data_IF_719195917516
#
_entry.id   IF_719195917516
#
_cell.length_a   1.000
_cell.length_b   1.000
_cell.length_c   1.000
_cell.angle_alpha   90.00
_cell.angle_beta   90.00
_cell.angle_gamma   90.00
#
_symmetry.space_group_name_H-M   'P 1'
#
loop_
_entity.id
_entity.type
_entity.pdbx_description
1 polymer ?
#
# COMPACT_ATOMS: atom_id res chain seq x y z
N UNK A 1 -0.21 -60.22 12.97
CA UNK A 1 -0.85 -61.02 12.10
C UNK A 1 0.50 -61.14 10.76
N UNK A 2 0.62 -62.18 10.30
CA UNK A 2 2.28 -62.24 9.45
C UNK A 2 1.47 -61.94 8.32
N UNK A 3 2.23 -60.92 7.50
CA UNK A 3 1.87 -60.60 6.36
C UNK A 3 2.53 -61.57 4.86
N UNK A 4 0.60 -61.83 4.01
CA UNK A 4 1.37 -62.73 3.41
C UNK A 4 2.25 -62.58 2.42
N UNK A 5 3.24 -63.99 2.81
CA UNK A 5 4.80 -63.59 1.57
C UNK A 5 4.79 -63.24 0.14
N UNK A 6 3.43 -63.67 -0.27
CA UNK A 6 3.19 -63.39 -1.75
C UNK A 6 3.00 -61.96 -2.06
N UNK A 7 3.40 -60.84 -1.04
CA UNK A 7 2.97 -59.41 -1.43
C UNK A 7 4.59 -59.37 -1.19
N UNK A 8 5.37 -59.62 -0.75
CA UNK A 8 6.74 -59.30 -0.69
C UNK A 8 7.21 -58.55 -1.59
N UNK A 9 7.18 -59.03 -2.77
CA UNK A 9 7.91 -58.75 -4.25
C UNK A 9 7.39 -57.73 -5.11
N UNK A 10 5.94 -57.40 -4.54
CA UNK A 10 4.72 -56.50 -4.87
C UNK A 10 5.36 -55.27 -4.20
N UNK A 11 5.27 -55.25 -2.91
CA UNK A 11 5.78 -54.36 -1.83
C UNK A 11 6.97 -53.95 -2.33
N UNK A 12 7.92 -54.57 -2.66
CA UNK A 12 9.55 -54.70 -2.95
C UNK A 12 9.81 -53.96 -4.71
N UNK A 13 8.96 -54.07 -4.96
CA UNK A 13 8.79 -53.38 -6.31
C UNK A 13 7.92 -51.93 -6.40
N UNK A 14 7.01 -51.99 -5.70
CA UNK A 14 6.50 -50.47 -5.54
C UNK A 14 7.39 -49.36 -4.27
N UNK A 15 8.14 -50.08 -3.55
CA UNK A 15 8.83 -49.51 -2.87
C UNK A 15 10.49 -48.60 -3.74
N UNK A 16 10.72 -49.59 -4.56
CA UNK A 16 11.58 -48.90 -5.44
C UNK A 16 11.36 -47.94 -6.15
N UNK A 17 9.78 -48.16 -7.01
CA UNK A 17 9.50 -47.40 -7.77
C UNK A 17 9.41 -45.62 -7.25
N UNK A 18 8.55 -45.45 -6.03
CA UNK A 18 8.44 -44.62 -5.18
C UNK A 18 9.58 -43.37 -4.92
N UNK A 19 10.72 -44.30 -4.77
CA UNK A 19 11.82 -43.29 -4.20
C UNK A 19 11.99 -42.29 -5.01
N UNK A 20 12.13 -42.61 -6.47
CA UNK A 20 12.36 -41.52 -7.37
C UNK A 20 11.26 -40.07 -7.26
N UNK A 21 9.99 -40.86 -7.70
CA UNK A 21 8.83 -39.78 -7.36
C UNK A 21 9.31 -39.28 -5.91
N UNK A 22 9.68 -39.42 -5.04
CA UNK A 22 9.45 -39.06 -3.62
C UNK A 22 10.80 -37.77 -3.63
N UNK A 23 11.77 -38.01 -4.09
CA UNK A 23 12.64 -37.53 -4.24
C UNK A 23 12.51 -35.93 -4.82
N UNK A 24 11.86 -36.35 -6.06
CA UNK A 24 11.19 -34.73 -7.11
C UNK A 24 10.45 -34.03 -6.13
N UNK A 25 9.31 -35.33 -5.67
CA UNK A 25 8.16 -33.92 -5.05
C UNK A 25 8.96 -33.27 -4.14
N UNK A 26 10.38 -33.89 -2.96
CA UNK A 26 10.54 -33.26 -2.25
C UNK A 26 11.58 -32.26 -2.32
N UNK A 27 12.36 -32.29 -3.75
CA UNK A 27 13.21 -30.90 -4.45
C UNK A 27 12.35 -30.00 -4.65
N UNK A 28 10.91 -30.17 -5.44
CA UNK A 28 10.17 -29.63 -6.11
C UNK A 28 9.62 -28.25 -4.95
N UNK A 29 9.21 -29.27 -4.26
CA UNK A 29 8.40 -28.36 -3.02
C UNK A 29 9.44 -27.49 -2.15
N UNK A 30 10.95 -27.85 -2.24
CA UNK A 30 11.91 -27.03 -1.46
C UNK A 30 11.87 -25.83 -2.38
N UNK A 31 12.18 -26.12 -3.84
CA UNK A 31 12.38 -24.78 -4.67
C UNK A 31 10.81 -24.29 -4.83
N UNK A 32 9.97 -24.63 -4.60
CA UNK A 32 8.44 -23.69 -4.57
C UNK A 32 8.63 -22.85 -2.96
N UNK A 33 8.59 -23.71 -2.31
CA UNK A 33 8.87 -22.98 -0.82
C UNK A 33 9.85 -21.52 -0.88
N UNK A 34 11.14 -21.74 -1.42
CA UNK A 34 12.25 -20.86 -1.34
C UNK A 34 11.92 -19.83 -2.93
N UNK A 35 10.97 -20.01 -3.69
CA UNK A 35 10.20 -19.23 -4.33
C UNK A 35 9.27 -18.13 -3.67
N UNK A 36 8.80 -19.31 -3.49
CA UNK A 36 7.23 -18.52 -2.10
C UNK A 36 7.81 -17.79 -1.14
N UNK A 37 8.68 -17.83 -0.44
CA UNK A 37 9.70 -16.82 0.58
C UNK A 37 10.20 -15.90 -0.52
N UNK A 38 11.06 -15.71 -1.88
CA UNK A 38 10.92 -14.50 -2.25
C UNK A 38 9.87 -14.05 -2.58
N UNK A 39 8.94 -14.52 -3.04
CA UNK A 39 7.98 -13.76 -3.52
C UNK A 39 7.16 -12.87 -2.50
N UNK A 40 6.94 -13.65 -0.96
CA UNK A 40 6.59 -13.04 -0.21
C UNK A 40 7.89 -11.58 0.42
N UNK A 41 8.82 -12.05 0.05
CA UNK A 41 10.11 -11.24 0.63
C UNK A 41 10.00 -9.81 -0.17
N UNK A 42 10.24 -9.84 -1.66
CA UNK A 42 9.83 -9.48 -2.76
C UNK A 42 8.56 -8.32 -2.56
N UNK A 43 7.46 -9.01 -2.19
CA UNK A 43 6.43 -8.17 -2.03
C UNK A 43 5.97 -7.42 -0.69
N UNK A 44 6.78 -7.76 -0.13
CA UNK A 44 6.85 -7.00 1.67
C UNK A 44 7.80 -5.37 0.90
N UNK A 45 8.71 -5.35 -0.02
CA UNK A 45 9.57 -4.03 -0.09
C UNK A 45 8.60 -3.21 -1.17
N UNK A 46 7.63 -3.92 -1.73
CA UNK A 46 6.67 -3.18 -2.68
C UNK A 46 5.33 -2.88 -2.07
N UNK A 47 5.21 -3.64 -0.86
CA UNK A 47 3.96 -2.95 -0.33
C UNK A 47 4.33 -2.11 0.90
N UNK A 48 5.53 -1.56 1.44
CA UNK A 48 5.93 -0.73 2.04
C UNK A 48 6.13 0.59 1.49
N UNK A 49 6.77 0.50 -0.04
CA UNK A 49 6.45 1.56 -0.58
C UNK A 49 5.31 2.02 -1.14
N UNK A 50 4.75 1.38 -1.32
CA UNK A 50 3.52 1.68 -1.90
C UNK A 50 2.73 2.00 -0.61
N UNK A 51 2.70 1.80 0.51
CA UNK A 51 1.61 2.07 1.48
C UNK A 51 2.26 3.54 2.14
N UNK A 52 3.65 3.76 1.76
CA UNK A 52 4.35 5.08 1.98
C UNK A 52 3.52 5.66 1.02
N UNK A 53 3.20 5.56 -0.34
CA UNK A 53 3.32 6.19 -1.37
C UNK A 53 1.43 6.71 -1.29
N UNK A 54 0.53 5.95 -0.55
CA UNK A 54 -0.89 5.79 -0.56
C UNK A 54 -1.16 6.62 0.66
N UNK A 55 -0.27 6.58 1.86
CA UNK A 55 -0.15 7.16 3.36
C UNK A 55 0.33 8.64 2.88
N UNK A 56 0.86 9.66 2.14
CA UNK A 56 1.22 10.56 1.72
C UNK A 56 0.45 11.03 0.34
N UNK A 57 -0.22 10.30 -0.47
CA UNK A 57 -1.24 10.89 -1.15
C UNK A 57 -2.70 10.96 -0.06
N UNK A 58 -2.82 10.12 0.59
CA UNK A 58 -4.23 9.99 1.77
C UNK A 58 -4.02 11.16 2.74
N UNK A 59 -3.09 11.49 2.88
CA UNK A 59 -2.12 13.02 3.78
C UNK A 59 -2.85 14.41 2.88
N UNK A 60 -2.21 13.96 1.45
CA UNK A 60 -2.51 15.29 0.90
C UNK A 60 -3.76 15.66 0.38
N UNK A 61 -4.95 14.48 0.43
CA UNK A 61 -6.37 14.69 0.03
C UNK A 61 -7.31 14.91 1.26
N UNK A 62 -6.73 14.72 2.51
CA UNK A 62 -7.26 15.00 3.88
C UNK A 62 -6.73 16.44 3.78
N UNK A 63 -5.52 16.82 3.93
CA UNK A 63 -5.79 18.22 3.86
C UNK A 63 -6.97 19.44 2.98
N UNK A 64 -6.85 18.71 1.62
CA UNK A 64 -7.73 19.52 0.93
C UNK A 64 -8.95 19.48 0.73
N UNK A 65 -9.05 18.40 1.37
CA UNK A 65 -10.59 18.43 2.05
C UNK A 65 -10.96 18.89 3.36
N UNK A 66 -10.34 18.75 3.77
CA UNK A 66 -10.39 20.09 4.97
C UNK A 66 -10.68 21.77 5.08
N UNK A 67 -9.70 22.10 4.07
CA UNK A 67 -9.49 23.57 3.44
C UNK A 67 -11.39 23.88 2.40
N UNK A 68 -11.48 22.67 1.89
CA UNK A 68 -12.50 22.67 1.14
C UNK A 68 -13.90 23.20 2.18
N UNK A 69 -14.18 22.07 3.06
CA UNK A 69 -15.11 22.28 4.22
C UNK A 69 -14.56 23.40 4.76
N UNK A 70 -13.81 23.73 5.40
CA UNK A 70 -13.50 25.35 5.74
C UNK A 70 -14.10 26.35 5.07
N UNK A 71 -13.94 26.56 4.10
CA UNK A 71 -14.49 27.40 2.95
C UNK A 71 -16.01 27.18 3.24
N UNK A 72 -17.32 26.24 2.99
CA UNK A 72 -17.87 25.97 2.53
C UNK A 72 -18.60 26.37 4.16
N UNK A 73 -17.87 26.13 5.38
CA UNK A 73 -18.53 26.40 6.63
C UNK A 73 -18.78 27.73 6.52
N UNK A 74 -17.77 28.34 6.21
CA UNK A 74 -17.75 29.95 6.12
C UNK A 74 -19.16 30.67 5.43
N UNK A 75 -18.98 29.81 4.09
CA UNK A 75 -20.60 30.22 3.10
C UNK A 75 -21.82 30.10 4.17
N UNK A 76 -21.57 29.30 4.58
CA UNK A 76 -23.12 29.10 5.33
C UNK A 76 -23.38 30.09 6.55
N UNK A 77 -22.12 30.59 7.35
CA UNK A 77 -22.04 31.56 7.49
C UNK A 77 -22.50 33.36 7.12
N UNK A 78 -21.84 33.33 6.22
CA UNK A 78 -22.17 34.68 5.44
C UNK A 78 -24.01 34.86 4.77
N UNK A 79 -24.05 36.01 4.45
CA UNK A 79 -25.64 36.49 4.27
C UNK A 79 -25.44 36.11 2.94
N UNK A 80 -26.80 35.35 2.88
CA UNK A 80 -26.89 35.39 1.01
C UNK A 80 -26.85 36.38 0.24
N UNK A 81 -26.59 37.41 0.31
CA UNK A 81 -26.43 38.85 -1.01
C UNK A 81 -24.84 38.66 -1.26
N UNK A 82 -24.04 38.60 0.09
CA UNK A 82 -22.63 38.16 -0.10
C UNK A 82 -22.14 37.23 -0.97
N UNK A 83 -22.69 35.89 -0.40
CA UNK A 83 -22.47 34.84 -1.32
C UNK A 83 -22.48 35.13 -3.04
N UNK A 84 -24.12 35.77 -3.38
CA UNK A 84 -24.15 36.16 -5.08
C UNK A 84 -23.04 37.07 -5.36
N UNK A 85 -22.52 38.10 -4.69
CA UNK A 85 -21.87 38.76 -5.09
C UNK A 85 -20.60 38.86 -5.06
N UNK A 86 -19.90 37.63 -4.25
CA UNK A 86 -18.93 36.89 -4.95
C UNK A 86 -18.88 36.13 -5.44
N UNK A 87 -19.94 35.53 -5.94
CA UNK A 87 -20.44 34.43 -7.22
C UNK A 87 -20.05 35.17 -8.17
N UNK A 88 -20.09 35.81 -8.57
CA UNK A 88 -19.56 37.33 -9.95
C UNK A 88 -18.09 37.36 -10.23
N UNK A 89 -17.40 37.36 -9.17
CA UNK A 89 -15.90 37.70 -8.98
C UNK A 89 -15.73 36.43 -8.98
N UNK A 90 -15.87 35.39 -8.39
CA UNK A 90 -14.89 34.07 -8.36
C UNK A 90 -15.45 33.01 -9.22
N UNK A 91 -14.55 32.66 -9.90
CA UNK A 91 -15.01 31.47 -10.90
C UNK A 91 -15.69 30.45 -10.21
N UNK A 92 -16.29 29.57 -10.26
CA UNK A 92 -16.90 28.47 -9.67
C UNK A 92 -15.60 27.08 -9.51
N UNK A 93 -14.53 27.08 -9.72
CA UNK A 93 -13.35 26.54 -9.60
C UNK A 93 -12.21 26.95 -8.62
N UNK A 94 -12.63 28.34 -8.32
CA UNK A 94 -12.12 29.15 -7.41
C UNK A 94 -11.54 28.47 -6.28
N UNK A 95 -12.41 27.91 -5.23
CA UNK A 95 -12.42 26.97 -4.00
C UNK A 95 -11.62 26.06 -3.96
N UNK A 96 -11.93 24.75 -4.79
CA UNK A 96 -11.21 23.72 -5.20
C UNK A 96 -9.74 24.28 -5.91
N UNK A 97 -9.20 24.85 -6.41
CA UNK A 97 -7.76 25.51 -7.24
C UNK A 97 -7.21 26.61 -5.62
N UNK A 98 -7.42 27.19 -5.19
CA UNK A 98 -7.12 27.84 -4.16
C UNK A 98 -6.65 26.30 -2.67
N UNK A 99 -7.74 25.49 -2.64
CA UNK A 99 -7.28 24.39 -1.65
C UNK A 99 -6.12 23.74 -2.33
N UNK A 100 -6.59 23.18 -3.60
CA UNK A 100 -5.40 22.47 -4.04
C UNK A 100 -3.65 23.37 -3.96
N UNK A 101 -3.44 24.47 -4.16
CA UNK A 101 -2.36 25.23 -3.94
C UNK A 101 -1.60 25.61 -2.39
N UNK A 102 -2.88 25.48 -1.76
CA UNK A 102 -2.30 25.61 -0.33
C UNK A 102 -1.75 23.90 0.57
N UNK A 103 -2.57 23.07 -0.11
CA UNK A 103 -2.07 21.91 0.23
C UNK A 103 -0.95 21.54 -0.35
N UNK A 104 -0.23 22.24 -1.52
CA UNK A 104 0.72 21.84 -1.84
C UNK A 104 1.88 22.37 -1.44
N UNK A 105 1.06 24.00 -0.57
CA UNK A 105 2.04 24.33 -0.05
C UNK A 105 2.61 23.33 1.59
N UNK A 106 1.11 23.11 2.12
CA UNK A 106 1.88 23.05 2.88
C UNK A 106 2.30 21.71 2.73
N UNK A 107 1.82 20.28 1.96
CA UNK A 107 3.23 19.74 1.64
C UNK A 107 4.81 19.90 1.33
N UNK A 108 4.79 20.63 0.88
CA UNK A 108 6.21 21.62 0.60
C UNK A 108 6.89 21.68 2.18
N UNK A 109 6.04 22.02 2.64
CA UNK A 109 6.44 22.59 4.00
C UNK A 109 6.98 21.24 5.28
N UNK A 110 5.63 20.72 5.07
CA UNK A 110 5.88 19.42 5.95
C UNK A 110 7.07 18.65 5.43
N UNK A 111 7.59 18.75 4.43
CA UNK A 111 8.81 17.68 3.64
C UNK A 111 9.79 18.48 3.90
N UNK A 112 10.33 19.84 4.21
CA UNK A 112 11.40 20.87 4.79
C UNK A 112 11.36 20.10 6.25
N UNK A 113 10.57 19.97 7.22
CA UNK A 113 10.85 19.46 8.23
C UNK A 113 10.95 17.91 8.64
N UNK A 114 10.79 17.23 7.66
CA UNK A 114 11.11 16.18 7.32
C UNK A 114 12.48 15.78 7.20
N UNK A 115 13.06 16.47 6.34
CA UNK A 115 14.62 16.61 5.71
C UNK A 115 15.20 17.10 6.58
N UNK A 116 15.21 18.18 7.60
CA UNK A 116 15.68 19.02 8.50
C UNK A 116 15.60 17.66 9.61
N UNK A 117 14.35 17.20 10.14
CA UNK A 117 14.41 15.89 11.37
C UNK A 117 15.75 15.09 10.65
N UNK A 118 15.58 14.67 9.87
CA UNK A 118 16.59 13.05 9.73
C UNK A 118 18.00 13.55 9.56
N UNK A 119 18.72 14.85 8.93
CA UNK A 119 19.81 15.62 9.68
C UNK A 119 20.17 15.63 10.99
N UNK A 120 18.96 15.97 11.45
CA UNK A 120 19.28 16.42 13.10
C UNK A 120 19.61 14.89 13.69
N UNK A 121 18.88 13.90 13.68
CA UNK A 121 19.43 12.46 14.29
C UNK A 121 20.61 11.62 13.42
N UNK A 122 21.04 12.03 11.97
CA UNK A 122 22.27 11.80 12.00
C UNK A 122 23.46 12.45 12.01
N UNK A 123 23.83 13.54 12.64
CA UNK A 123 24.39 14.65 12.90
C UNK A 123 25.24 14.76 14.31
#
# INVERSE_FOLDING_TARGET
MPAPVFLLPLIAATSKVLRIPAIAVFFGGLAAQLVAWFSVFVSRNIALNLAVIAFVVGLAVAIAASFWLMLEGISYVLPPEFSRAMGMITPSNAIPCLSTVASAKIARWVWMWQIYAIHRVTG
#
